data_IF_209916959630
#
_entry.id   IF_209916959630
#
_cell.length_a   1.000
_cell.length_b   1.000
_cell.length_c   1.000
_cell.angle_alpha   90.00
_cell.angle_beta   90.00
_cell.angle_gamma   90.00
#
_symmetry.space_group_name_H-M   'P 1'
#
loop_
_entity.id
_entity.type
_entity.pdbx_description
1 polymer ?
#
# COMPACT_ATOMS: atom_id res chain seq x y z
N UNK A 1 10.63 -5.43 32.95
CA UNK A 1 11.23 -6.32 31.83
C UNK A 1 10.76 -5.64 30.25
N UNK A 2 11.57 -5.39 29.40
CA UNK A 2 11.32 -5.33 28.40
C UNK A 2 11.15 -6.25 27.35
N UNK A 3 10.18 -6.26 26.15
CA UNK A 3 9.68 -6.97 25.17
C UNK A 3 11.05 -7.17 24.09
N UNK A 4 11.55 -8.06 23.25
CA UNK A 4 12.36 -8.06 22.27
C UNK A 4 11.64 -7.42 21.27
N UNK A 5 12.98 -6.52 21.24
CA UNK A 5 13.35 -4.94 20.17
C UNK A 5 13.50 -5.99 18.66
N UNK A 6 12.80 -5.31 17.67
CA UNK A 6 12.74 -5.81 16.13
C UNK A 6 13.47 -4.28 15.17
N UNK A 7 14.22 -4.41 15.07
CA UNK A 7 14.40 -3.50 13.72
C UNK A 7 13.23 -3.18 12.59
N UNK A 8 13.53 -2.04 12.55
CA UNK A 8 12.64 -1.45 11.33
C UNK A 8 12.60 -1.94 9.95
N UNK A 9 12.79 -3.35 9.50
CA UNK A 9 13.27 -3.89 8.58
C UNK A 9 11.44 -4.28 7.30
N UNK A 10 11.56 -4.03 6.20
CA UNK A 10 10.49 -5.09 5.56
C UNK A 10 10.01 -6.10 6.07
N UNK A 11 10.82 -6.71 6.33
CA UNK A 11 10.76 -8.38 6.75
C UNK A 11 10.39 -8.26 8.18
N UNK A 12 10.31 -7.93 9.27
CA UNK A 12 9.62 -7.22 10.46
C UNK A 12 8.41 -6.36 10.32
N UNK A 13 8.57 -5.75 9.64
CA UNK A 13 7.24 -5.23 9.00
C UNK A 13 5.78 -6.14 8.47
N UNK A 14 6.55 -6.83 7.59
CA UNK A 14 5.55 -7.27 7.02
C UNK A 14 4.84 -8.82 7.60
N UNK A 15 5.64 -9.52 8.95
CA UNK A 15 5.34 -10.40 9.59
C UNK A 15 5.10 -9.83 11.16
N UNK A 16 4.61 -8.61 11.36
CA UNK A 16 4.44 -7.80 12.66
C UNK A 16 5.30 -7.98 13.67
N UNK A 17 6.54 -8.15 13.26
CA UNK A 17 7.41 -8.23 14.28
C UNK A 17 7.68 -6.60 15.25
N UNK A 18 7.80 -5.86 13.82
CA UNK A 18 8.17 -4.83 14.40
C UNK A 18 6.84 -3.88 14.74
N UNK A 19 6.27 -2.94 15.58
CA UNK A 19 4.87 -2.70 16.13
C UNK A 19 4.69 -1.50 15.45
N UNK A 20 5.54 -0.96 15.25
CA UNK A 20 5.11 0.61 14.97
C UNK A 20 4.94 0.58 12.90
N UNK A 21 4.64 -0.68 12.41
CA UNK A 21 4.48 -0.74 11.00
C UNK A 21 3.18 -0.80 10.79
N UNK A 22 3.14 0.18 9.71
CA UNK A 22 1.45 0.85 9.45
C UNK A 22 1.35 1.10 7.83
N UNK A 23 0.43 0.76 7.78
CA UNK A 23 0.00 1.18 6.23
C UNK A 23 -0.42 2.55 6.01
N UNK A 24 -0.05 2.99 4.55
CA UNK A 24 -0.63 4.31 3.82
C UNK A 24 -1.58 4.12 3.44
N UNK A 25 -2.88 4.99 3.32
CA UNK A 25 -4.06 5.41 3.05
C UNK A 25 -4.06 6.06 1.62
N UNK A 26 -5.09 6.21 0.61
CA UNK A 26 -4.88 6.85 -0.07
C UNK A 26 -6.85 6.86 -0.01
N UNK A 27 -7.61 8.22 0.69
CA UNK A 27 -9.06 8.01 0.47
C UNK A 27 -9.80 8.26 -0.60
N UNK A 28 -10.63 7.80 -1.38
CA UNK A 28 -11.23 8.53 -2.28
C UNK A 28 -12.69 8.00 -2.00
N UNK A 29 -13.46 9.28 -2.44
CA UNK A 29 -14.84 9.47 -2.38
C UNK A 29 -15.75 8.59 -3.37
N UNK A 30 -15.64 6.82 -3.25
CA UNK A 30 -16.61 6.49 -3.93
C UNK A 30 -17.53 6.74 -3.71
N UNK A 31 -19.11 6.47 -4.54
CA UNK A 31 -20.69 6.67 -4.64
C UNK A 31 -20.51 5.17 -4.41
N UNK A 32 -21.44 4.41 -3.70
CA UNK A 32 -22.06 3.19 -3.87
C UNK A 32 -22.23 2.66 -5.22
N UNK A 33 -22.45 1.80 -5.72
CA UNK A 33 -22.26 1.48 -7.23
C UNK A 33 -22.09 2.31 -8.77
N UNK A 34 -21.75 3.09 -8.49
CA UNK A 34 -20.98 4.06 -9.57
C UNK A 34 -19.42 3.74 -9.24
N UNK A 35 -18.96 3.51 -10.78
CA UNK A 35 -17.84 3.54 -11.21
C UNK A 35 -16.57 4.81 -9.96
N UNK A 36 -15.69 4.80 -10.14
CA UNK A 36 -14.81 6.13 -9.79
C UNK A 36 -14.47 6.69 -11.19
N UNK A 37 -14.19 8.62 -10.53
CA UNK A 37 -13.79 8.92 -12.12
C UNK A 37 -12.35 8.38 -12.27
N UNK A 38 -12.76 8.45 -14.20
CA UNK A 38 -11.79 7.58 -15.05
C UNK A 38 -10.41 7.89 -14.11
N UNK A 39 -9.64 9.46 -14.59
CA UNK A 39 -8.91 10.07 -13.68
C UNK A 39 -8.33 9.65 -12.86
N UNK A 40 -9.31 9.30 -11.80
CA UNK A 40 -8.99 8.85 -10.26
C UNK A 40 -8.70 7.22 -10.14
N UNK A 41 -9.18 6.44 -10.90
CA UNK A 41 -9.13 5.00 -11.12
C UNK A 41 -7.90 4.65 -11.84
N UNK A 42 -7.00 5.66 -12.90
CA UNK A 42 -6.08 5.57 -13.34
C UNK A 42 -4.83 6.03 -12.41
N UNK A 43 -4.88 6.98 -11.36
CA UNK A 43 -4.15 7.60 -11.24
C UNK A 43 -4.01 6.70 -9.63
N UNK A 44 -5.15 6.05 -8.98
CA UNK A 44 -5.01 4.36 -8.24
C UNK A 44 -4.13 3.35 -8.88
N UNK A 45 -5.06 2.96 -9.91
CA UNK A 45 -3.95 1.71 -11.34
C UNK A 45 -2.68 2.27 -11.50
N UNK A 46 -1.91 3.38 -11.45
CA UNK A 46 -0.90 3.89 -11.47
C UNK A 46 0.39 3.77 -10.01
N UNK A 47 -0.51 4.19 -9.34
CA UNK A 47 0.11 3.68 -7.50
C UNK A 47 0.15 2.63 -7.56
N UNK A 48 -0.76 1.83 -7.66
CA UNK A 48 -0.71 0.26 -7.33
C UNK A 48 0.39 -0.49 -8.08
N UNK A 49 0.93 -0.04 -9.63
CA UNK A 49 1.86 -0.91 -10.52
C UNK A 49 2.90 -0.28 -10.17
N UNK A 50 3.87 -1.72 -10.80
CA UNK A 50 4.89 -1.64 -10.83
C UNK A 50 5.89 -0.35 -10.05
N UNK A 51 5.61 0.32 -11.68
CA UNK A 51 6.39 2.03 -11.56
C UNK A 51 6.02 2.68 -10.44
N UNK A 52 4.40 2.84 -9.90
CA UNK A 52 4.14 3.30 -8.64
C UNK A 52 5.02 3.03 -7.55
N UNK A 53 5.07 1.52 -7.37
CA UNK A 53 5.78 1.00 -5.85
C UNK A 53 7.14 0.87 -6.25
N UNK A 54 8.18 1.18 -7.19
CA UNK A 54 9.19 1.98 -7.43
C UNK A 54 9.40 3.24 -7.40
N UNK A 55 8.53 4.05 -7.26
CA UNK A 55 8.96 5.35 -6.49
C UNK A 55 8.48 5.38 -4.94
N UNK A 56 7.51 4.71 -4.67
CA UNK A 56 7.55 4.50 -3.05
C UNK A 56 9.04 4.17 -2.62
N UNK A 57 9.44 3.11 -3.48
CA UNK A 57 10.96 2.81 -2.80
C UNK A 57 11.65 3.89 -2.46
N UNK A 58 11.47 4.31 -3.68
CA UNK A 58 12.80 5.44 -4.20
C UNK A 58 12.65 7.05 -2.83
N UNK A 59 11.88 6.75 -2.47
CA UNK A 59 11.28 7.63 -1.28
C UNK A 59 11.28 7.35 -0.17
N UNK A 60 11.82 5.88 0.14
CA UNK A 60 12.35 5.63 1.33
C UNK A 60 11.03 4.68 2.62
N UNK A 61 10.10 4.51 1.45
CA UNK A 61 9.07 3.94 2.13
C UNK A 61 9.38 2.38 1.75
N UNK A 62 8.11 1.49 1.85
CA UNK A 62 7.91 -0.15 1.81
C UNK A 62 6.97 -0.26 0.96
N UNK A 63 7.58 -1.44 -0.17
CA UNK A 63 6.44 -1.39 -1.39
C UNK A 63 5.32 -2.02 -0.90
N UNK A 64 4.26 -2.48 -1.47
CA UNK A 64 3.06 -3.23 -1.13
C UNK A 64 3.70 -4.76 -1.62
N UNK A 65 3.23 -5.70 -0.86
CA UNK A 65 3.42 -6.85 -1.49
C UNK A 65 2.18 -6.99 -2.99
N UNK A 66 2.88 -8.16 -3.93
CA UNK A 66 1.86 -7.82 -5.40
C UNK A 66 0.70 -7.90 -5.11
N UNK A 67 0.56 -8.90 -4.55
CA UNK A 67 -0.57 -9.86 -3.95
C UNK A 67 -1.73 -8.73 -3.21
N UNK A 68 -1.25 -8.19 -2.38
CA UNK A 68 -1.93 -6.86 -1.80
C UNK A 68 -2.36 -5.63 -3.23
N UNK A 69 -1.44 -5.43 -3.51
CA UNK A 69 -1.44 -4.32 -4.80
C UNK A 69 -2.46 -4.76 -5.66
N UNK A 70 -3.19 -6.37 -5.90
CA UNK A 70 -3.18 -6.99 -7.11
C UNK A 70 -5.29 -7.26 -6.56
N UNK A 71 -5.26 -7.04 -5.32
CA UNK A 71 -6.26 -6.94 -4.10
C UNK A 71 -6.62 -5.67 -4.06
N UNK A 72 -6.48 -4.91 -4.09
CA UNK A 72 -6.63 -3.63 -3.93
C UNK A 72 -7.33 -3.05 -5.70
N UNK A 73 -6.17 -2.89 -6.47
CA UNK A 73 -6.71 -2.98 -8.23
C UNK A 73 -7.66 -3.68 -7.99
N UNK A 74 -8.58 -4.77 -7.88
CA UNK A 74 -9.79 -5.49 -8.15
C UNK A 74 -11.04 -4.58 -7.25
N UNK A 75 -10.53 -3.40 -6.57
CA UNK A 75 -11.70 -2.92 -6.06
C UNK A 75 -12.07 -1.58 -6.81
N UNK A 76 -10.77 -1.22 -7.52
CA UNK A 76 -11.05 0.19 -8.21
C UNK A 76 -11.53 -0.39 -9.84
N UNK A 77 -11.42 -1.26 -10.59
CA UNK A 77 -11.64 -1.80 -11.77
C UNK A 77 -12.98 -2.39 -11.50
#
# INVERSE_FOLDING_TARGET
>A
QGDVAYEPTYANVLNGKYPLGRMLYLNVAKKPNEPLPVLISEFIAFVLSKEGQQIVVKDGYLPLPASIAAKQLAVIQ
#
